data_IF_274275194128
#
_entry.id   IF_274275194128
#
_cell.length_a   1.000
_cell.length_b   1.000
_cell.length_c   1.000
_cell.angle_alpha   90.00
_cell.angle_beta   90.00
_cell.angle_gamma   90.00
#
_symmetry.space_group_name_H-M   'P 1'
#
loop_
_entity.id
_entity.type
_entity.pdbx_description
1 polymer ?
#
# COMPACT_ATOMS: atom_id res chain seq x y z
N UNK A 1 14.02 -6.62 -4.90
CA UNK A 1 13.60 -5.31 -3.64
C UNK A 1 13.28 -6.17 -2.26
N UNK A 2 13.35 -7.63 -2.63
CA UNK A 2 12.58 -8.77 -1.39
C UNK A 2 13.63 -8.04 -0.09
N UNK A 3 14.64 -7.87 -0.04
CA UNK A 3 15.65 -7.62 1.19
C UNK A 3 15.05 -6.25 1.69
N UNK A 4 14.79 -5.17 1.01
CA UNK A 4 14.44 -3.82 1.36
C UNK A 4 12.56 -4.22 1.53
N UNK A 5 11.75 -4.35 0.75
CA UNK A 5 10.30 -4.25 1.29
C UNK A 5 10.05 -5.45 1.72
N UNK A 6 10.28 -6.38 2.20
CA UNK A 6 9.94 -7.88 2.97
C UNK A 6 11.26 -7.78 4.01
N UNK A 7 12.31 -8.37 3.96
CA UNK A 7 13.05 -8.30 5.29
C UNK A 7 13.87 -7.29 6.16
N UNK A 8 13.42 -5.82 6.04
CA UNK A 8 13.50 -4.98 6.42
C UNK A 8 12.39 -4.14 7.33
N UNK A 9 11.30 -4.36 6.45
CA UNK A 9 9.63 -4.39 7.28
C UNK A 9 9.33 -5.15 7.96
N UNK A 10 10.00 -6.57 8.04
CA UNK A 10 9.75 -7.83 8.94
C UNK A 10 10.38 -7.56 9.99
N UNK A 11 11.63 -7.37 10.08
CA UNK A 11 12.75 -6.87 11.28
C UNK A 11 11.82 -5.53 11.92
N UNK A 12 11.34 -4.52 11.09
CA UNK A 12 10.98 -3.37 12.04
C UNK A 12 9.82 -3.98 13.01
N UNK A 13 8.48 -4.81 12.05
CA UNK A 13 7.52 -5.41 12.81
C UNK A 13 8.16 -6.26 13.65
N UNK A 14 8.82 -7.23 13.91
CA UNK A 14 9.78 -7.74 14.92
C UNK A 14 9.78 -6.75 15.76
N UNK A 15 10.81 -5.81 15.75
CA UNK A 15 11.45 -4.56 16.89
C UNK A 15 10.39 -3.97 17.50
N UNK A 16 9.38 -3.63 16.86
CA UNK A 16 8.03 -3.14 17.62
C UNK A 16 7.75 -3.65 18.48
N UNK A 17 6.99 -5.34 18.29
CA UNK A 17 6.87 -6.49 18.84
C UNK A 17 7.04 -6.89 20.13
N UNK A 18 8.92 -6.54 20.07
CA UNK A 18 9.61 -7.15 21.55
C UNK A 18 9.58 -5.63 22.16
N UNK A 19 9.68 -4.82 21.37
CA UNK A 19 9.32 -3.03 22.27
C UNK A 19 8.37 -3.06 22.41
N UNK A 20 6.72 -3.69 22.77
CA UNK A 20 5.98 -3.41 23.55
C UNK A 20 4.89 -3.19 22.78
N UNK A 21 4.93 -2.42 21.72
CA UNK A 21 4.11 -1.68 20.46
C UNK A 21 2.67 -2.64 20.27
N UNK A 22 1.55 -1.99 20.94
CA UNK A 22 0.02 -2.01 20.64
C UNK A 22 -0.47 -2.70 19.49
N UNK A 23 -0.12 -1.82 18.66
CA UNK A 23 -0.54 -1.71 17.34
C UNK A 23 0.26 -1.02 16.18
N UNK A 24 0.30 -1.59 14.97
CA UNK A 24 1.04 -1.41 13.89
C UNK A 24 -0.05 -1.38 12.56
N UNK A 25 0.50 -0.47 12.16
CA UNK A 25 0.05 -0.04 10.74
C UNK A 25 1.25 -0.31 9.89
N UNK A 26 0.59 -1.13 8.51
CA UNK A 26 1.68 -1.21 7.89
C UNK A 26 1.35 -0.85 6.06
N UNK A 27 1.94 -0.15 5.87
CA UNK A 27 1.68 0.12 3.97
C UNK A 27 2.18 -0.77 3.22
N UNK A 28 1.51 -1.20 2.73
CA UNK A 28 1.60 -2.20 1.59
C UNK A 28 1.27 -1.98 0.20
N UNK A 29 0.96 -2.69 -0.74
CA UNK A 29 0.70 -2.20 -1.82
C UNK A 29 -0.63 -3.11 -2.64
N UNK A 30 -1.23 -2.13 -3.11
CA UNK A 30 -2.57 -3.64 -4.27
C UNK A 30 -1.79 -3.60 -5.08
N UNK A 31 -1.37 -5.06 -5.36
CA UNK A 31 -1.66 -6.07 -6.47
C UNK A 31 -2.18 -5.97 -7.91
N UNK A 32 -1.60 -5.13 -8.49
CA UNK A 32 -2.14 -5.37 -10.00
C UNK A 32 -1.32 -6.69 -10.57
N UNK A 33 -1.29 -7.21 -10.04
CA UNK A 33 -0.30 -8.37 -10.76
C UNK A 33 0.38 -8.16 -12.32
N UNK A 34 0.96 -7.20 -12.23
CA UNK A 34 2.14 -6.87 -13.22
C UNK A 34 3.45 -7.63 -13.04
N UNK A 35 3.66 -8.44 -14.33
CA UNK A 35 4.66 -9.03 -14.46
C UNK A 35 5.73 -8.39 -14.92
N UNK A 36 7.36 -8.80 -14.81
CA UNK A 36 8.30 -7.58 -14.66
C UNK A 36 8.90 -6.38 -14.37
N UNK A 37 8.37 -5.71 -13.70
CA UNK A 37 8.89 -4.70 -13.37
C UNK A 37 9.16 -4.34 -12.05
N UNK A 38 8.34 -5.25 -11.13
CA UNK A 38 8.94 -5.20 -9.59
C UNK A 38 9.34 -6.07 -8.93
N UNK A 39 9.99 -7.25 -9.92
CA UNK A 39 10.73 -8.57 -8.91
C UNK A 39 11.02 -8.47 -7.53
N UNK A 40 10.17 -9.04 -6.59
CA UNK A 40 10.43 -9.47 -5.52
C UNK A 40 9.82 -7.98 -4.53
N UNK A 41 9.24 -7.23 -5.08
CA UNK A 41 8.63 -5.99 -4.38
C UNK A 41 7.39 -6.35 -3.58
N UNK A 42 6.18 -6.82 -4.51
CA UNK A 42 5.22 -7.55 -3.37
C UNK A 42 5.04 -8.49 -3.42
N UNK A 43 5.84 -9.31 -3.32
CA UNK A 43 6.70 -10.36 -2.50
C UNK A 43 6.98 -10.04 -1.34
N UNK A 44 8.15 -8.67 -1.16
CA UNK A 44 8.40 -8.59 0.23
C UNK A 44 7.52 -7.94 0.92
N UNK A 45 6.14 -7.40 0.27
CA UNK A 45 5.39 -6.62 0.97
C UNK A 45 4.58 -8.07 1.33
N UNK A 46 4.10 -8.92 1.00
CA UNK A 46 3.15 -10.21 1.00
C UNK A 46 3.90 -10.71 2.40
N UNK A 47 5.32 -10.72 2.12
CA UNK A 47 5.91 -11.19 3.48
C UNK A 47 5.84 -10.70 4.62
N UNK A 48 6.02 -9.11 4.61
CA UNK A 48 5.56 -8.45 5.85
C UNK A 48 4.29 -8.07 6.37
N UNK A 49 3.43 -8.44 5.21
CA UNK A 49 1.95 -8.82 5.82
C UNK A 49 1.88 -9.97 6.50
N UNK A 50 1.74 -10.73 6.35
CA UNK A 50 1.87 -11.72 6.71
C UNK A 50 2.47 -11.94 8.39
N UNK A 51 4.24 -11.09 8.70
CA UNK A 51 4.30 -11.22 9.25
C UNK A 51 3.69 -10.22 10.94
N UNK A 52 3.41 -9.11 9.99
CA UNK A 52 2.49 -8.42 10.73
C UNK A 52 1.27 -9.01 11.20
N UNK A 53 0.43 -9.77 10.52
CA UNK A 53 -0.62 -10.25 10.91
C UNK A 53 0.12 -11.64 12.00
N UNK A 54 0.94 -12.30 11.94
CA UNK A 54 1.25 -13.40 13.25
C UNK A 54 1.70 -12.94 14.29
N UNK A 55 2.19 -11.55 14.51
CA UNK A 55 2.64 -10.92 15.09
C UNK A 55 1.62 -10.09 16.09
N UNK A 56 1.19 -9.45 15.23
CA UNK A 56 -0.15 -8.42 16.17
C UNK A 56 -1.91 -8.47 15.84
N UNK A 57 -1.91 -9.79 15.21
CA UNK A 57 -3.11 -10.20 15.11
C UNK A 57 -4.29 -9.06 14.44
N UNK A 58 -5.44 -8.94 15.33
CA UNK A 58 -6.33 -7.93 15.04
C UNK A 58 -5.72 -6.34 15.19
N UNK A 59 -4.56 -6.11 16.53
CA UNK A 59 -3.86 -5.13 16.07
C UNK A 59 -3.01 -4.91 15.59
N UNK A 60 -2.77 -5.45 14.31
CA UNK A 60 -2.20 -5.52 13.21
C UNK A 60 -3.01 -5.34 11.80
N UNK A 61 -2.45 -4.14 11.16
CA UNK A 61 -3.31 -4.09 9.38
C UNK A 61 -2.58 -3.38 8.55
N UNK A 62 -2.46 -4.23 7.60
CA UNK A 62 -1.80 -4.15 6.13
C UNK A 62 -2.79 -2.91 5.40
N UNK A 63 -2.12 -1.76 5.05
CA UNK A 63 -2.85 -0.85 3.99
C UNK A 63 -2.58 -1.31 2.39
N UNK A 64 -3.37 -1.99 1.98
CA UNK A 64 -3.21 -1.91 0.24
C UNK A 64 -3.84 -0.87 -0.85
N UNK A 65 -3.28 0.11 -0.24
CA UNK A 65 -3.24 1.33 -1.36
C UNK A 65 -3.03 0.87 -2.49
N UNK A 66 -3.18 2.27 -3.66
CA UNK A 66 -3.34 2.13 -4.98
C UNK A 66 -2.46 3.41 -5.36
N UNK A 67 -2.15 3.27 -6.41
CA UNK A 67 -1.56 4.64 -6.77
C UNK A 67 -1.44 6.17 -5.54
N UNK A 68 -0.40 6.21 -4.82
CA UNK A 68 -0.64 7.37 -3.90
C UNK A 68 -0.20 8.82 -4.62
N UNK A 69 -0.88 9.56 -4.76
CA UNK A 69 -0.59 10.91 -4.81
C UNK A 69 -0.39 12.02 -4.07
N UNK A 70 0.02 12.83 -3.66
CA UNK A 70 0.08 14.37 -3.25
C UNK A 70 1.56 15.30 -3.12
N UNK A 71 1.68 16.11 -2.33
CA UNK A 71 3.12 17.03 -2.67
C UNK A 71 4.27 16.19 -1.79
N UNK A 72 5.57 16.21 -2.46
CA UNK A 72 6.33 15.38 -1.43
C UNK A 72 7.03 16.41 -1.39
N UNK A 73 7.66 16.60 -0.71
CA UNK A 73 8.78 17.14 0.46
C UNK A 73 10.30 16.74 -0.25
N UNK A 74 11.47 16.85 -0.75
CA UNK A 74 12.87 16.37 -0.79
C UNK A 74 13.54 17.70 -0.77
N UNK A 75 14.14 17.91 0.50
CA UNK A 75 14.75 18.66 0.94
C UNK A 75 13.92 19.74 1.37
N UNK A 76 14.68 20.74 0.04
CA UNK A 76 13.98 22.50 0.73
C UNK A 76 12.40 22.35 -0.92
N UNK A 77 12.54 21.35 -1.67
CA UNK A 77 11.80 21.49 -2.97
C UNK A 77 10.91 20.36 -2.45
N UNK A 78 9.38 21.15 -2.89
CA UNK A 78 7.88 20.14 -3.01
C UNK A 78 8.11 19.31 -4.38
N UNK A 79 7.83 18.59 -4.72
CA UNK A 79 7.42 18.09 -5.76
C UNK A 79 6.22 17.65 -5.90
N UNK A 80 5.17 18.45 -6.74
CA UNK A 80 3.63 17.86 -6.52
C UNK A 80 3.17 16.89 -7.44
N UNK A 81 3.72 15.74 -6.88
CA UNK A 81 3.42 14.27 -6.99
C UNK A 81 2.11 14.18 -8.12
N UNK A 82 0.93 14.81 -7.72
CA UNK A 82 -0.13 15.22 -8.46
C UNK A 82 -0.13 15.23 -9.99
N UNK A 83 1.29 15.74 -10.04
CA UNK A 83 1.55 16.71 -11.76
C UNK A 83 2.49 15.44 -12.55
N UNK A 84 2.65 14.52 -11.73
CA UNK A 84 3.24 13.35 -12.39
C UNK A 84 1.95 12.32 -13.09
N UNK A 85 1.30 12.64 -13.99
CA UNK A 85 0.16 11.66 -14.39
C UNK A 85 0.91 11.05 -15.39
N UNK A 86 2.29 10.58 -15.66
CA UNK A 86 2.74 9.89 -16.38
C UNK A 86 3.37 8.65 -15.84
N UNK A 87 3.46 7.84 -14.67
CA UNK A 87 3.25 6.52 -14.39
C UNK A 87 1.80 5.85 -14.68
N UNK A 88 1.06 6.93 -14.93
CA UNK A 88 -0.59 5.75 -15.81
C UNK A 88 -0.62 6.34 -17.00
N UNK A 89 -0.05 7.08 -17.99
CA UNK A 89 0.13 7.42 -19.05
C UNK A 89 1.10 6.43 -19.61
N UNK A 90 2.30 6.46 -18.88
CA UNK A 90 3.32 5.12 -19.34
C UNK A 90 2.99 3.68 -19.29
N UNK A 91 1.99 3.70 -18.02
CA UNK A 91 1.39 1.94 -17.81
C UNK A 91 0.50 1.99 -18.87
N UNK A 92 -0.55 2.97 -19.42
CA UNK A 92 -1.36 2.88 -20.08
C UNK A 92 -0.45 3.01 -21.77
N UNK A 93 0.94 3.68 -22.43
CA UNK A 93 1.28 3.63 -22.88
C UNK A 93 2.00 1.97 -23.30
N UNK A 94 2.33 0.97 -22.38
CA UNK A 94 2.72 0.06 -22.12
C UNK A 94 1.34 -0.65 -22.78
N UNK A 95 0.84 -0.54 -22.31
CA UNK A 95 -0.57 -1.61 -22.91
C UNK A 95 -0.76 -1.25 -24.39
N UNK A 96 -0.65 -2.67 -24.82
CA UNK A 96 -1.63 -2.62 -26.39
C UNK A 96 -2.80 -1.77 -26.42
N UNK A 97 -3.07 -1.34 -27.70
CA UNK A 97 -4.65 -0.80 -28.02
C UNK A 97 -5.45 -1.65 -28.23
N UNK A 98 -5.23 -3.04 -28.27
CA UNK A 98 -6.04 -4.18 -28.66
C UNK A 98 -6.87 -5.01 -27.65
N UNK A 99 -6.20 -5.12 -26.39
CA UNK A 99 -6.48 -5.79 -25.01
C UNK A 99 -7.52 -4.69 -24.31
N UNK A 100 -8.93 -4.25 -25.24
CA UNK A 100 -9.89 -3.97 -23.89
C UNK A 100 -10.79 -4.97 -23.52
N UNK A 101 -10.30 -6.28 -23.47
CA UNK A 101 -10.77 -7.53 -23.02
C UNK A 101 -10.36 -8.04 -22.07
N UNK A 102 -9.11 -7.74 -21.44
CA UNK A 102 -8.21 -8.80 -20.12
C UNK A 102 -8.78 -7.95 -18.63
N UNK A 103 -9.10 -8.94 -17.82
CA UNK A 103 -8.79 -8.60 -16.34
C UNK A 103 -7.78 -7.73 -15.75
N UNK A 104 -6.77 -7.33 -16.31
CA UNK A 104 -5.81 -6.06 -16.35
C UNK A 104 -6.27 -4.92 -16.50
N UNK A 105 -7.34 -4.45 -16.87
CA UNK A 105 -7.71 -3.11 -16.57
C UNK A 105 -8.71 -2.93 -15.92
N UNK A 106 -8.76 -3.82 -15.18
CA UNK A 106 -9.83 -3.66 -13.05
C UNK A 106 -8.50 -2.79 -12.68
N UNK A 107 -7.53 -3.47 -12.87
CA UNK A 107 -6.08 -2.92 -12.08
C UNK A 107 -5.82 -1.32 -12.51
N UNK A 108 -5.83 -0.91 -13.71
CA UNK A 108 -5.95 0.41 -13.84
C UNK A 108 -6.98 1.29 -13.61
N UNK A 109 -8.01 0.82 -13.14
CA UNK A 109 -9.56 1.53 -12.74
C UNK A 109 -9.50 1.95 -11.44
N UNK A 110 -8.48 1.13 -10.66
CA UNK A 110 -8.45 1.83 -9.28
C UNK A 110 -8.10 3.40 -8.70
N UNK A 111 -9.25 4.15 -8.42
CA UNK A 111 -8.94 5.54 -8.33
C UNK A 111 -7.26 5.85 -7.97
N UNK A 112 -7.03 6.16 -7.69
CA UNK A 112 -5.56 7.10 -7.00
C UNK A 112 -5.93 7.36 -6.42
N UNK A 113 -5.30 7.28 -4.79
CA UNK A 113 -5.23 7.76 -3.27
C UNK A 113 -4.46 8.38 -3.20
N UNK A 114 -5.15 9.78 -2.45
CA UNK A 114 -4.28 10.59 -1.36
C UNK A 114 -3.54 10.58 -0.51
N UNK A 115 -2.66 11.06 -0.27
CA UNK A 115 -1.43 10.52 0.86
C UNK A 115 -2.11 10.77 2.18
N UNK A 116 -2.99 11.90 2.11
CA UNK A 116 -3.84 12.34 3.47
C UNK A 116 -4.84 10.92 3.95
N UNK A 117 -5.39 10.37 3.31
CA UNK A 117 -6.18 9.39 3.07
C UNK A 117 -5.20 8.12 3.72
N UNK A 118 -4.60 7.34 2.94
CA UNK A 118 -3.19 6.49 3.91
C UNK A 118 -2.88 6.77 5.21
N UNK A 119 -2.92 8.32 5.39
CA UNK A 119 -2.07 8.77 6.98
C UNK A 119 -3.32 9.02 7.30
N UNK A 120 -4.60 9.05 7.48
CA UNK A 120 -5.58 9.20 8.33
C UNK A 120 -6.06 7.73 8.40
N UNK A 121 -5.78 6.76 7.56
CA UNK A 121 -6.40 5.46 7.44
C UNK A 121 -5.46 4.67 8.59
N UNK A 122 -4.06 4.77 8.55
CA UNK A 122 -3.10 4.07 9.18
C UNK A 122 -2.78 5.01 10.87
N UNK A 123 -3.44 6.08 10.95
CA UNK A 123 -3.13 6.74 12.19
C UNK A 123 -4.39 6.33 12.88
N UNK A 124 -5.69 6.31 12.27
CA UNK A 124 -6.85 6.22 12.97
C UNK A 124 -7.17 4.83 13.04
N UNK A 125 -6.27 3.64 12.16
CA UNK A 125 -6.28 2.44 12.74
C UNK A 125 -5.51 2.39 13.69
N UNK A 126 -4.50 2.97 14.28
CA UNK A 126 -3.78 2.60 15.23
C UNK A 126 -4.13 3.28 16.16
N UNK A 127 -5.24 4.15 16.41
CA UNK A 127 -5.93 4.85 17.53
C UNK A 127 -7.01 3.98 18.24
N UNK A 128 -7.30 3.42 17.13
CA UNK A 128 -8.86 2.17 17.37
C UNK A 128 -10.12 3.28 17.01
N UNK A 129 -9.77 4.17 16.02
CA UNK A 129 -11.20 4.92 15.29
C UNK A 129 -11.43 4.46 13.97
N UNK A 130 -10.62 3.22 13.13
CA UNK A 130 -10.67 2.88 11.90
C UNK A 130 -10.68 1.42 12.18
N UNK A 131 -11.41 0.69 11.11
CA UNK A 131 -11.11 -0.73 11.35
C UNK A 131 -11.13 -1.21 9.67
N UNK A 132 -10.49 -1.75 8.98
CA UNK A 132 -10.69 -2.57 7.48
C UNK A 132 -11.92 -3.46 7.71
N UNK A 133 -12.89 -2.79 6.43
CA UNK A 133 -14.15 -4.20 6.38
C UNK A 133 -13.36 -5.85 6.01
N UNK A 134 -12.26 -5.62 5.49
CA UNK A 134 -12.03 -7.42 5.81
C UNK A 134 -11.14 -6.96 7.22
N UNK A 135 -11.62 -7.97 8.37
CA UNK A 135 -11.09 -7.91 9.87
C UNK A 135 -10.92 -9.55 9.95
N UNK A 136 -10.62 -10.35 9.05
CA UNK A 136 -10.26 -11.85 9.31
C UNK A 136 -8.63 -11.62 8.87
N UNK A 137 -8.29 -10.82 7.48
CA UNK A 137 -7.28 -10.55 6.88
C UNK A 137 -6.67 -9.42 7.66
N UNK A 138 -7.37 -8.68 8.39
CA UNK A 138 -6.74 -6.98 8.87
C UNK A 138 -6.23 -6.35 7.79
N UNK A 139 -6.95 -6.47 6.47
CA UNK A 139 -6.50 -5.92 5.31
C UNK A 139 -7.47 -4.04 5.18
N UNK A 140 -6.61 -3.35 5.03
CA UNK A 140 -7.09 -2.53 3.95
C UNK A 140 -6.88 -2.33 2.76
N UNK A 141 -8.67 -1.97 2.09
CA UNK A 141 -8.54 -2.60 0.19
C UNK A 141 -8.65 -0.87 0.31
N UNK A 142 -8.18 -0.51 -1.21
CA UNK A 142 -8.43 0.93 -1.66
C UNK A 142 -9.19 1.67 -1.53
N UNK A 143 -10.51 1.08 -1.50
CA UNK A 143 -11.89 1.49 -1.02
C UNK A 143 -12.31 1.88 0.19
N UNK A 144 -11.41 0.96 1.21
CA UNK A 144 -11.42 1.48 2.91
C UNK A 144 -10.46 2.98 2.62
N UNK A 145 -9.20 2.76 2.34
CA UNK A 145 -8.13 3.66 2.63
C UNK A 145 -9.29 4.95 2.18
N UNK A 146 -9.90 5.14 1.29
CA UNK A 146 -10.47 6.48 0.53
C UNK A 146 -11.31 7.27 1.45
N UNK A 147 -12.46 6.21 2.18
CA UNK A 147 -13.11 6.40 2.88
C UNK A 147 -12.73 7.61 3.94
N UNK A 148 -11.42 7.88 4.67
CA UNK A 148 -10.78 8.20 5.09
C UNK A 148 -10.08 9.69 4.33
N UNK A 149 -10.14 10.02 3.33
CA UNK A 149 -9.65 11.27 2.30
C UNK A 149 -9.91 12.12 3.22
#
# INVERSE_FOLDING_TARGET
>A
MKKICGSTNVAAAEAAKQGGVERFAFISAHDYKLPFLLSGYYEGKQMAEKTVKDLFGQNGASLRPGFIYGDRVVGDKVIKLGLIGKPLSAVTQLLPKSITTLPFISAALLPPVPVEAVANTAVGFVLGEVQPSNTEEMRFSVYDILKNA
#
